data_IF_809200090822
#
_entry.id   IF_809200090822
#
_cell.length_a   1.000
_cell.length_b   1.000
_cell.length_c   1.000
_cell.angle_alpha   90.00
_cell.angle_beta   90.00
_cell.angle_gamma   90.00
#
_symmetry.space_group_name_H-M   'P 1'
#
loop_
_entity.id
_entity.type
_entity.pdbx_description
1 polymer ?
#
# COMPACT_ATOMS: atom_id res chain seq x y z
N UNK A 1 21.80 21.69 -19.92
CA UNK A 1 20.69 21.45 -18.69
C UNK A 1 21.29 20.45 -17.92
N UNK A 2 22.17 20.61 -16.85
CA UNK A 2 23.16 19.78 -16.21
C UNK A 2 21.64 18.96 -15.38
N UNK A 3 21.75 17.31 -14.84
CA UNK A 3 20.79 17.25 -14.14
C UNK A 3 21.43 17.81 -13.01
N UNK A 4 20.42 17.82 -11.60
CA UNK A 4 21.04 18.24 -10.78
C UNK A 4 21.14 16.73 -9.61
N UNK A 5 22.52 16.82 -9.45
CA UNK A 5 23.53 15.63 -8.61
C UNK A 5 23.56 15.35 -7.34
N UNK A 6 22.75 16.83 -7.01
CA UNK A 6 22.59 16.91 -5.40
C UNK A 6 21.49 16.15 -4.92
N UNK A 7 20.66 17.02 -5.69
CA UNK A 7 19.01 15.90 -5.60
C UNK A 7 19.27 14.00 -5.74
N UNK A 8 19.66 14.07 -6.94
CA UNK A 8 19.97 12.45 -6.63
C UNK A 8 20.46 11.92 -5.42
N UNK A 9 22.14 12.35 -5.46
CA UNK A 9 23.10 11.72 -4.06
C UNK A 9 22.08 11.73 -2.70
N UNK A 10 20.86 12.86 -2.78
CA UNK A 10 19.92 12.58 -1.55
C UNK A 10 19.46 11.81 -1.80
N UNK A 11 18.42 11.19 -3.01
CA UNK A 11 17.43 10.27 -3.26
C UNK A 11 18.26 8.88 -3.11
N UNK A 12 19.43 8.92 -3.52
CA UNK A 12 20.00 7.44 -3.18
C UNK A 12 20.69 7.25 -1.67
N UNK A 13 21.09 7.92 -0.59
CA UNK A 13 21.50 7.88 0.51
C UNK A 13 20.59 7.62 1.58
N UNK A 14 19.09 8.38 1.13
CA UNK A 14 17.97 8.53 1.60
C UNK A 14 17.15 6.96 1.36
N UNK A 15 17.48 6.30 -0.24
CA UNK A 15 17.00 5.08 0.05
C UNK A 15 17.60 3.86 0.53
N UNK A 16 18.81 4.20 0.64
CA UNK A 16 19.90 3.31 1.07
C UNK A 16 19.97 3.12 2.51
N UNK A 17 19.53 4.58 3.40
CA UNK A 17 18.92 4.53 5.05
C UNK A 17 17.92 4.02 4.93
N UNK A 18 16.87 4.27 4.60
CA UNK A 18 15.54 3.28 4.91
C UNK A 18 15.18 1.98 4.37
N UNK A 19 16.53 1.43 3.35
CA UNK A 19 16.19 -0.23 3.19
C UNK A 19 16.80 -0.40 4.62
N UNK A 20 18.25 -0.03 5.36
CA UNK A 20 18.62 -0.19 6.66
C UNK A 20 17.84 0.13 7.45
N UNK A 21 16.92 0.78 7.61
CA UNK A 21 15.55 1.00 8.79
C UNK A 21 14.76 -0.58 8.34
N UNK A 22 14.35 -0.44 7.47
CA UNK A 22 13.73 -1.43 6.60
C UNK A 22 13.97 -2.97 7.21
N UNK A 23 15.11 -3.08 7.28
CA UNK A 23 16.19 -4.83 7.67
C UNK A 23 15.60 -4.23 8.92
N UNK A 24 16.36 -3.42 9.84
CA UNK A 24 16.12 -3.16 11.50
C UNK A 24 14.74 -4.01 11.73
N UNK A 25 13.39 -3.01 11.00
CA UNK A 25 12.17 -3.22 11.94
C UNK A 25 11.92 -4.86 11.46
N UNK A 26 11.99 -5.65 10.24
CA UNK A 26 12.25 -7.00 10.04
C UNK A 26 12.57 -7.77 11.14
N UNK A 27 14.16 -7.03 11.46
CA UNK A 27 14.60 -8.09 11.88
C UNK A 27 14.38 -8.22 13.22
N UNK A 28 13.67 -6.95 13.82
CA UNK A 28 13.09 -7.22 15.18
C UNK A 28 11.92 -7.31 15.34
N UNK A 29 10.99 -7.37 14.72
CA UNK A 29 9.42 -8.08 14.68
C UNK A 29 9.28 -9.61 13.86
N UNK A 30 10.92 -10.06 13.80
CA UNK A 30 10.62 -11.46 13.20
C UNK A 30 10.48 -12.19 14.59
N UNK A 31 9.51 -13.24 14.44
CA UNK A 31 9.27 -14.48 15.26
C UNK A 31 10.58 -15.13 15.21
N UNK A 32 11.19 -15.81 16.41
CA UNK A 32 12.04 -16.31 16.56
C UNK A 32 12.00 -17.84 15.36
N UNK A 33 10.15 -18.23 15.77
CA UNK A 33 10.26 -19.76 14.35
C UNK A 33 11.04 -19.21 13.38
N UNK A 34 10.96 -18.48 13.13
CA UNK A 34 11.12 -17.89 11.21
C UNK A 34 12.37 -17.20 11.21
N UNK A 35 13.12 -17.55 11.91
CA UNK A 35 14.98 -17.01 11.69
C UNK A 35 15.55 -18.14 10.36
N UNK A 36 15.78 -17.49 9.65
CA UNK A 36 16.56 -17.85 8.23
C UNK A 36 15.56 -18.62 7.37
N UNK A 37 14.55 -18.95 7.72
CA UNK A 37 13.09 -19.54 6.76
C UNK A 37 12.95 -18.23 5.92
N UNK A 38 12.38 -18.79 4.60
CA UNK A 38 11.70 -17.85 3.44
C UNK A 38 12.34 -16.66 3.36
N UNK A 39 13.42 -16.61 2.12
CA UNK A 39 14.19 -14.73 2.08
C UNK A 39 12.74 -14.42 1.05
N UNK A 40 12.32 -15.25 0.61
CA UNK A 40 11.36 -13.95 -0.79
C UNK A 40 10.44 -13.24 0.11
N UNK A 41 9.80 -13.65 0.40
CA UNK A 41 8.53 -12.62 1.15
C UNK A 41 9.18 -11.58 2.41
N UNK A 42 10.05 -11.99 2.79
CA UNK A 42 10.94 -10.82 3.72
C UNK A 42 11.78 -9.77 2.23
N UNK A 43 12.11 -10.38 1.53
CA UNK A 43 12.64 -9.34 0.56
C UNK A 43 11.53 -8.15 -0.10
N UNK A 44 10.25 -8.37 -0.38
CA UNK A 44 8.51 -8.43 -0.69
C UNK A 44 8.85 -7.43 -0.05
N UNK A 45 8.31 -7.63 1.62
CA UNK A 45 8.00 -6.91 2.36
C UNK A 45 8.79 -5.59 2.61
N UNK A 46 10.76 -6.22 3.11
CA UNK A 46 11.32 -4.88 2.70
C UNK A 46 10.97 -3.39 1.42
N UNK A 47 11.32 -4.01 0.55
CA UNK A 47 10.43 -3.65 -0.91
C UNK A 47 9.37 -2.77 -0.57
N UNK A 48 8.28 -3.61 -0.03
CA UNK A 48 6.98 -2.85 -0.25
C UNK A 48 6.99 -1.65 0.94
N UNK A 49 7.74 -1.83 1.94
CA UNK A 49 8.28 -0.72 2.65
C UNK A 49 9.18 0.49 2.34
N UNK A 50 9.65 0.10 1.83
CA UNK A 50 10.41 0.84 0.74
C UNK A 50 9.49 1.79 -0.44
N UNK A 51 8.91 1.13 -0.81
CA UNK A 51 7.87 2.06 -2.04
C UNK A 51 7.19 2.97 -0.86
N UNK A 52 6.41 2.58 0.08
CA UNK A 52 5.47 3.14 0.96
C UNK A 52 6.26 4.34 1.56
N UNK A 53 7.48 4.13 1.99
CA UNK A 53 7.84 5.21 2.29
C UNK A 53 8.41 6.31 1.41
N UNK A 54 9.29 5.59 0.28
CA UNK A 54 9.27 6.57 -1.38
C UNK A 54 8.05 7.44 -1.46
N UNK A 55 6.94 6.81 -1.41
CA UNK A 55 6.26 7.46 -1.78
C UNK A 55 5.90 8.92 -1.14
N UNK A 56 6.22 8.66 0.36
CA UNK A 56 6.00 9.87 1.27
C UNK A 56 7.22 10.85 0.85
N UNK A 57 8.01 10.36 0.35
CA UNK A 57 9.34 11.36 0.31
C UNK A 57 9.58 11.91 -1.20
N UNK A 58 8.84 11.40 -2.36
CA UNK A 58 8.54 11.92 -3.54
C UNK A 58 7.78 13.63 -3.22
N UNK A 59 7.03 13.95 -2.59
CA UNK A 59 6.51 14.93 -2.10
C UNK A 59 7.35 15.70 -1.79
N UNK A 60 8.29 16.07 -1.36
CA UNK A 60 8.85 16.95 -0.40
C UNK A 60 10.18 17.45 -2.08
N UNK A 61 10.50 16.42 -2.52
CA UNK A 61 11.16 15.71 -4.03
C UNK A 61 10.77 16.50 -5.01
N UNK A 62 9.44 16.51 -4.87
CA UNK A 62 8.69 17.39 -6.43
C UNK A 62 8.91 18.87 -5.92
N UNK A 63 7.96 18.89 -4.84
CA UNK A 63 8.38 20.46 -4.35
C UNK A 63 10.04 21.37 -4.17
N UNK A 64 11.26 20.34 -4.09
CA UNK A 64 12.64 20.85 -4.19
C UNK A 64 12.62 20.61 -5.24
N UNK A 65 12.38 19.63 -6.56
CA UNK A 65 12.32 20.18 -7.92
C UNK A 65 11.88 21.41 -8.78
N UNK A 66 10.77 21.48 -8.01
CA UNK A 66 9.79 22.47 -8.79
C UNK A 66 10.26 23.99 -8.90
N UNK A 67 10.86 23.73 -6.92
CA UNK A 67 11.74 25.11 -6.35
C UNK A 67 12.47 25.35 -6.98
N UNK A 68 12.69 26.52 -8.17
CA UNK A 68 13.95 27.12 -8.97
C UNK A 68 14.63 27.85 -8.19
N UNK A 69 15.90 27.26 -7.95
CA UNK A 69 16.44 28.60 -6.68
C UNK A 69 16.57 29.90 -7.60
N UNK A 70 16.53 30.82 -6.63
CA UNK A 70 17.18 32.12 -7.46
C UNK A 70 18.75 31.97 -8.51
N UNK A 71 18.14 32.91 -9.97
CA UNK A 71 18.60 32.66 -10.93
C UNK A 71 18.70 31.15 -11.38
N UNK A 72 18.15 30.80 -11.52
CA UNK A 72 17.67 29.40 -12.55
C UNK A 72 16.94 29.78 -13.78
N UNK A 73 16.56 31.19 -13.88
CA UNK A 73 15.73 31.71 -14.85
C UNK A 73 16.64 32.04 -15.62
N UNK A 74 17.51 32.91 -15.11
CA UNK A 74 18.61 33.80 -15.56
C UNK A 74 20.23 33.19 -15.61
N UNK A 75 19.88 31.99 -15.30
CA UNK A 75 21.01 30.61 -16.22
C UNK A 75 22.44 30.63 -15.25
N UNK A 76 22.59 31.67 -14.22
CA UNK A 76 24.00 31.39 -13.78
C UNK A 76 23.32 30.50 -12.32
N UNK A 77 22.39 30.02 -11.92
CA UNK A 77 22.60 29.40 -10.79
C UNK A 77 22.43 27.90 -11.96
N UNK A 78 23.42 26.94 -11.44
CA UNK A 78 24.09 25.74 -11.97
C UNK A 78 22.90 24.31 -11.11
N UNK A 79 22.36 24.80 -9.75
CA UNK A 79 22.04 23.96 -8.98
C UNK A 79 20.29 24.43 -9.10
N UNK A 80 19.77 23.52 -10.42
CA UNK A 80 18.36 24.19 -11.02
C UNK A 80 17.77 22.16 -11.25
N UNK A 81 16.56 22.35 -10.41
CA UNK A 81 16.21 20.49 -10.59
C UNK A 81 15.55 20.93 -11.98
N UNK A 82 16.20 19.28 -12.50
CA UNK A 82 15.45 19.24 -13.95
C UNK A 82 15.49 17.48 -14.13
N UNK A 83 14.88 16.77 -12.77
CA UNK A 83 14.21 15.82 -13.14
C UNK A 83 12.59 15.41 -13.60
N UNK A 84 12.47 14.96 -13.90
CA UNK A 84 11.49 14.39 -15.09
C UNK A 84 10.44 14.05 -13.59
N UNK A 85 9.81 14.66 -13.52
CA UNK A 85 9.00 14.45 -12.23
C UNK A 85 7.70 13.30 -12.03
N UNK A 86 7.28 13.50 -13.53
CA UNK A 86 6.02 13.41 -14.05
C UNK A 86 6.68 11.45 -14.04
N UNK A 87 7.32 11.56 -14.75
CA UNK A 87 8.55 10.05 -15.40
C UNK A 87 8.32 9.21 -14.13
N UNK A 88 8.97 10.12 -12.85
CA UNK A 88 10.03 9.31 -11.87
C UNK A 88 8.67 8.84 -10.63
N UNK A 89 7.05 9.76 -10.99
CA UNK A 89 6.38 9.10 -10.25
C UNK A 89 5.05 8.18 -10.86
N UNK A 90 5.22 8.19 -12.22
CA UNK A 90 4.50 7.16 -12.87
C UNK A 90 5.81 5.97 -12.79
N UNK A 91 6.98 6.05 -12.73
CA UNK A 91 7.60 4.64 -12.39
C UNK A 91 7.52 3.63 -11.37
N UNK A 92 7.42 5.07 -10.50
CA UNK A 92 7.23 4.26 -8.91
C UNK A 92 5.72 3.81 -8.60
N UNK A 93 5.06 4.49 -9.22
CA UNK A 93 3.34 3.64 -9.01
C UNK A 93 3.41 3.02 -9.99
N UNK A 94 4.14 2.09 -11.16
CA UNK A 94 3.78 1.30 -11.65
C UNK A 94 4.74 -0.36 -10.84
N UNK A 95 5.63 0.64 -10.23
CA UNK A 95 6.17 -0.41 -9.76
C UNK A 95 5.57 -0.84 -8.88
N UNK A 96 4.79 0.01 -7.69
CA UNK A 96 3.48 -0.77 -6.99
C UNK A 96 2.89 -1.66 -7.55
N UNK A 97 2.10 -1.04 -8.64
CA UNK A 97 0.64 -2.34 -9.18
C UNK A 97 1.77 -3.09 -9.36
N UNK A 98 2.98 -3.36 -10.15
CA UNK A 98 3.97 -4.42 -10.12
C UNK A 98 4.08 -5.64 -8.97
N UNK A 99 4.47 -5.21 -8.22
CA UNK A 99 4.48 -5.37 -6.70
C UNK A 99 3.22 -5.97 -5.79
N UNK A 100 2.33 -5.54 -6.37
CA UNK A 100 0.59 -6.15 -5.92
C UNK A 100 -0.28 -7.18 -6.74
N UNK A 101 -0.01 -7.10 -8.23
CA UNK A 101 -0.70 -7.86 -8.82
C UNK A 101 0.40 -9.04 -9.42
N UNK A 102 1.58 -8.44 -9.18
CA UNK A 102 2.57 -10.00 -10.01
C UNK A 102 3.19 -10.62 -8.62
N UNK A 103 3.88 -9.83 -8.14
CA UNK A 103 5.10 -10.32 -6.88
C UNK A 103 4.51 -10.91 -5.35
N UNK A 104 3.15 -10.43 -5.04
CA UNK A 104 2.67 -10.85 -4.10
C UNK A 104 1.92 -11.99 -4.32
N UNK A 105 0.77 -11.93 -5.41
CA UNK A 105 0.27 -13.34 -5.85
C UNK A 105 1.05 -14.60 -5.75
N UNK A 106 2.05 -14.17 -6.55
CA UNK A 106 3.37 -15.33 -6.88
C UNK A 106 3.84 -15.49 -5.73
N UNK A 107 4.12 -14.65 -4.55
CA UNK A 107 4.66 -15.11 -3.09
C UNK A 107 3.46 -15.87 -2.53
N UNK A 108 2.22 -16.07 -2.40
CA UNK A 108 1.08 -16.41 -2.20
C UNK A 108 1.50 -18.22 -2.58
N UNK A 109 0.96 -18.03 -3.84
CA UNK A 109 1.31 -19.64 -4.64
C UNK A 109 2.32 -20.28 -4.37
N UNK A 110 3.68 -19.60 -4.30
CA UNK A 110 4.87 -20.39 -4.31
C UNK A 110 5.10 -20.70 -2.74
N UNK A 111 4.79 -20.14 -1.58
CA UNK A 111 4.32 -20.84 -0.05
C UNK A 111 3.20 -21.86 0.00
N UNK A 112 1.96 -21.37 -1.05
CA UNK A 112 0.95 -22.43 -0.37
C UNK A 112 1.26 -23.79 -0.89
N UNK A 113 2.04 -23.87 -2.37
CA UNK A 113 2.49 -24.97 -2.80
C UNK A 113 3.71 -25.95 -2.08
N UNK A 114 4.43 -25.23 -1.31
CA UNK A 114 5.33 -25.77 -0.15
C UNK A 114 4.84 -26.86 0.92
N UNK A 115 3.56 -26.05 1.34
CA UNK A 115 2.90 -26.94 2.62
C UNK A 115 1.94 -27.89 2.10
N UNK A 116 2.06 -28.55 1.09
CA UNK A 116 1.37 -29.44 -0.13
C UNK A 116 2.05 -31.19 0.90
N UNK A 117 1.78 -32.03 1.26
CA UNK A 117 2.92 -33.27 1.65
C UNK A 117 3.28 -34.10 0.48
N UNK A 118 2.70 -33.94 -0.76
CA UNK A 118 2.83 -34.63 -1.99
C UNK A 118 3.97 -34.30 -2.84
N UNK A 119 4.70 -32.73 -2.58
CA UNK A 119 5.79 -32.18 -3.55
C UNK A 119 7.04 -32.58 -3.80
N UNK A 120 7.27 -33.55 -3.97
CA UNK A 120 8.52 -34.23 -4.28
C UNK A 120 9.22 -33.26 -5.86
N UNK A 121 9.87 -32.50 -5.63
CA UNK A 121 10.63 -31.50 -6.88
C UNK A 121 10.27 -30.29 -7.07
N UNK A 122 10.97 -30.12 -7.90
CA UNK A 122 11.81 -28.65 -8.94
C UNK A 122 9.81 -27.68 -9.37
N UNK A 123 8.92 -28.93 -9.32
CA UNK A 123 7.20 -28.37 -9.57
C UNK A 123 6.69 -27.63 -9.44
N UNK A 124 7.28 -26.52 -7.81
CA UNK A 124 6.61 -25.75 -7.31
C UNK A 124 6.47 -24.21 -7.80
N UNK A 125 7.78 -24.19 -8.31
CA UNK A 125 7.83 -23.01 -9.33
C UNK A 125 6.83 -22.93 -10.34
N UNK A 126 6.80 -24.24 -11.15
CA UNK A 126 5.47 -24.36 -12.56
C UNK A 126 4.39 -24.24 -12.13
N UNK A 127 4.06 -24.81 -11.00
CA UNK A 127 3.04 -24.49 -10.14
C UNK A 127 2.42 -23.35 -9.93
N UNK A 128 3.17 -22.68 -9.46
CA UNK A 128 2.95 -21.59 -8.63
C UNK A 128 2.55 -20.24 -10.53
N UNK A 129 3.51 -20.37 -10.77
CA UNK A 129 3.74 -19.82 -12.22
C UNK A 129 2.18 -20.40 -13.06
N UNK A 130 1.65 -20.73 -12.85
CA UNK A 130 0.53 -21.58 -13.77
C UNK A 130 -0.68 -20.64 -12.93
N UNK A 131 -0.37 -20.61 -11.77
CA UNK A 131 -1.97 -20.00 -10.61
C UNK A 131 -1.58 -18.63 -11.36
N UNK A 132 -0.16 -18.14 -11.10
CA UNK A 132 0.00 -16.92 -11.58
C UNK A 132 -0.59 -15.72 -12.81
N UNK A 133 -0.55 -16.69 -13.73
CA UNK A 133 -1.11 -16.54 -15.06
C UNK A 133 -2.33 -16.58 -15.11
N UNK A 134 -3.40 -17.69 -14.51
CA UNK A 134 -4.48 -17.34 -14.42
C UNK A 134 -5.12 -16.26 -14.03
N UNK A 135 -4.16 -15.79 -11.98
CA UNK A 135 -5.07 -14.94 -11.45
C UNK A 135 -5.18 -13.23 -12.48
N UNK A 136 -3.13 -13.54 -13.12
CA UNK A 136 -3.23 -12.21 -14.23
C UNK A 136 -3.91 -12.15 -15.20
N UNK A 137 -4.42 -13.28 -15.25
CA UNK A 137 -5.31 -12.83 -16.93
C UNK A 137 -6.61 -12.19 -17.17
N UNK A 138 -6.95 -12.48 -15.26
CA UNK A 138 -8.68 -12.12 -14.89
C UNK A 138 -8.40 -11.03 -14.55
N UNK A 139 -7.25 -10.45 -13.63
CA UNK A 139 -6.82 -9.07 -13.40
C UNK A 139 -6.56 -8.32 -14.17
N UNK A 140 -5.62 -8.31 -15.96
CA UNK A 140 -6.03 -7.79 -16.71
C UNK A 140 -7.50 -7.78 -17.69
N UNK A 141 -8.14 -8.64 -17.44
CA UNK A 141 -9.36 -8.85 -18.40
C UNK A 141 -10.13 -7.30 -17.85
N UNK A 142 -10.24 -7.83 -16.41
CA UNK A 142 -10.80 -7.16 -15.06
C UNK A 142 -10.51 -5.04 -15.39
N UNK A 143 -9.24 -4.96 -15.46
CA UNK A 143 -8.56 -3.97 -15.74
C UNK A 143 -8.89 -3.10 -17.30
N UNK A 144 -8.82 -4.14 -18.56
CA UNK A 144 -9.32 -3.82 -19.81
C UNK A 144 -10.61 -3.14 -19.73
N UNK A 145 -11.63 -4.15 -19.17
CA UNK A 145 -13.05 -4.10 -18.92
C UNK A 145 -13.27 -2.44 -18.49
N UNK A 146 -12.89 -2.26 -17.48
CA UNK A 146 -13.05 -0.64 -16.63
C UNK A 146 -12.41 0.13 -17.46
N UNK A 147 -11.12 0.26 -18.40
CA UNK A 147 -10.64 1.00 -18.91
C UNK A 147 -11.41 1.51 -20.12
N UNK A 148 -12.19 0.36 -20.83
CA UNK A 148 -13.44 0.74 -22.31
C UNK A 148 -14.35 1.97 -21.19
N UNK A 149 -14.77 1.08 -20.79
CA UNK A 149 -16.17 1.81 -19.97
C UNK A 149 -15.80 3.07 -19.11
N UNK A 150 -14.83 3.23 -18.52
CA UNK A 150 -14.58 4.85 -17.59
C UNK A 150 -13.61 5.59 -18.06
N UNK A 151 -12.66 5.15 -19.17
CA UNK A 151 -11.22 6.12 -19.60
C UNK A 151 -11.32 7.54 -19.58
N UNK A 152 -12.58 8.09 -19.73
CA UNK A 152 -12.93 9.25 -19.98
C UNK A 152 -13.11 10.24 -18.76
N UNK A 153 -12.21 11.55 -18.86
CA UNK A 153 -11.98 12.42 -17.68
C UNK A 153 -13.09 13.81 -18.12
N UNK A 154 -13.84 14.45 -17.47
CA UNK A 154 -14.88 15.24 -17.64
C UNK A 154 -14.27 16.61 -16.75
N UNK A 155 -13.61 17.00 -16.85
CA UNK A 155 -12.93 18.68 -16.34
C UNK A 155 -13.95 19.45 -16.45
N UNK A 156 -14.79 20.08 -15.08
CA UNK A 156 -15.88 21.04 -15.32
C UNK A 156 -14.85 22.18 -15.24
N UNK A 157 -14.93 23.03 -16.48
CA UNK A 157 -14.43 24.48 -16.35
C UNK A 157 -15.51 25.72 -16.58
N UNK A 158 -14.80 26.99 -16.36
CA UNK A 158 -15.66 28.02 -16.54
C UNK A 158 -14.69 29.15 -17.41
N UNK A 159 -15.59 28.79 -18.18
CA UNK A 159 -15.50 29.77 -19.77
C UNK A 159 -16.16 31.08 -19.74
N UNK A 160 -15.30 32.15 -19.86
CA UNK A 160 -15.87 33.46 -20.41
C UNK A 160 -15.05 34.19 -21.52
N UNK A 161 -16.97 34.17 -22.38
CA UNK A 161 -16.74 35.14 -23.56
C UNK A 161 -16.46 36.57 -23.77
N UNK A 162 -15.30 37.11 -23.68
CA UNK A 162 -15.40 38.54 -23.92
C UNK A 162 -14.52 39.08 -25.13
N UNK A 163 -15.20 40.28 -25.28
CA UNK A 163 -14.93 40.57 -27.11
C UNK A 163 -13.93 41.46 -26.47
N UNK A 164 -13.06 41.12 -27.27
CA UNK A 164 -11.63 41.83 -26.69
C UNK A 164 -11.47 43.89 -27.13
N UNK A 165 -11.57 43.75 -28.38
CA UNK A 165 -12.14 44.76 -29.30
C UNK A 165 -13.25 45.93 -28.63
N UNK A 166 -13.52 45.61 -27.97
CA UNK A 166 -15.16 46.69 -27.33
C UNK A 166 -14.37 47.71 -26.53
N UNK A 167 -14.57 48.93 -27.17
CA UNK A 167 -14.65 50.14 -26.03
C UNK A 167 -14.86 50.20 -24.94
N UNK A 168 -15.77 49.53 -24.59
CA UNK A 168 -17.23 49.68 -23.15
C UNK A 168 -16.81 48.03 -22.34
N UNK A 169 -16.25 47.03 -23.26
CA UNK A 169 -16.69 45.66 -22.62
C UNK A 169 -15.28 45.37 -22.46
N UNK A 170 -14.14 45.47 -23.64
CA UNK A 170 -12.99 45.14 -23.54
C UNK A 170 -11.84 45.05 -22.88
N UNK A 171 -10.82 44.25 -23.00
CA UNK A 171 -9.68 44.66 -22.37
C UNK A 171 -8.78 46.34 -22.40
N UNK A 172 -8.69 46.77 -21.38
CA UNK A 172 -7.75 47.78 -21.52
C UNK A 172 -6.52 47.80 -20.37
N UNK A 173 -5.76 48.65 -20.44
CA UNK A 173 -4.43 48.71 -19.62
C UNK A 173 -4.63 49.03 -18.67
N UNK A 174 -4.28 47.94 -17.68
CA UNK A 174 -4.36 48.74 -15.69
C UNK A 174 -2.69 49.18 -15.30
N UNK A 175 -3.44 50.15 -14.86
CA UNK A 175 -2.42 51.11 -14.10
C UNK A 175 -1.85 50.60 -12.96
N UNK A 176 -1.28 50.33 -11.71
CA UNK A 176 -1.35 49.70 -10.18
C UNK A 176 -1.83 51.51 -9.60
N UNK A 177 -2.37 51.09 -9.12
CA UNK A 177 -3.17 52.49 -8.19
C UNK A 177 -4.69 52.50 -8.92
N UNK A 178 -4.58 52.50 -9.95
CA UNK A 178 -6.25 52.82 -10.45
C UNK A 178 -7.37 52.11 -9.66
N UNK A 179 -8.29 52.98 -9.43
CA UNK A 179 -9.57 52.50 -8.55
C UNK A 179 -10.26 52.15 -9.76
N UNK A 180 -11.13 51.10 -9.63
CA UNK A 180 -12.16 50.61 -10.62
C UNK A 180 -13.51 51.59 -10.32
N UNK A 181 -13.53 51.80 -11.79
CA UNK A 181 -14.71 52.23 -11.95
C UNK A 181 -15.77 51.47 -11.79
N UNK A 182 -17.00 52.07 -11.35
CA UNK A 182 -18.45 51.79 -10.74
C UNK A 182 -18.99 50.89 -12.02
N UNK A 183 -18.73 51.48 -13.36
CA UNK A 183 -18.95 51.43 -15.28
C UNK A 183 -18.31 49.93 -14.84
N UNK A 184 -16.84 49.58 -14.83
CA UNK A 184 -16.17 48.28 -15.29
C UNK A 184 -16.46 47.32 -14.16
N UNK A 185 -17.26 47.94 -12.98
CA UNK A 185 -17.72 46.97 -12.06
C UNK A 185 -18.98 46.44 -12.20
N UNK A 186 -19.96 47.10 -12.75
CA UNK A 186 -21.34 46.32 -13.57
C UNK A 186 -21.22 45.64 -14.85
N UNK A 187 -20.45 46.39 -15.42
CA UNK A 187 -19.42 45.54 -16.64
C UNK A 187 -19.38 43.64 -16.32
N UNK A 188 -18.29 43.97 -15.77
CA UNK A 188 -18.14 42.34 -15.07
C UNK A 188 -18.37 41.49 -14.37
N UNK A 189 -19.56 42.19 -13.81
CA UNK A 189 -20.72 41.29 -13.12
C UNK A 189 -22.34 40.83 -14.23
N UNK A 190 -22.06 41.89 -15.32
CA UNK A 190 -23.17 41.19 -16.37
C UNK A 190 -22.17 39.99 -17.14
N UNK A 191 -21.11 39.48 -17.38
CA UNK A 191 -20.21 38.84 -17.85
C UNK A 191 -20.79 37.17 -17.58
N UNK A 192 -21.51 36.54 -18.05
CA UNK A 192 -22.72 35.23 -18.33
C UNK A 192 -21.77 34.59 -18.34
N UNK A 193 -20.60 33.33 -16.98
CA UNK A 193 -20.04 32.39 -17.06
C UNK A 193 -20.65 31.32 -17.28
N UNK A 194 -20.15 30.54 -18.60
CA UNK A 194 -20.42 29.38 -19.25
C UNK A 194 -19.83 28.42 -18.85
N UNK A 195 -20.47 27.68 -17.73
CA UNK A 195 -20.18 25.91 -17.72
C UNK A 195 -19.52 25.08 -18.98
N UNK A 196 -18.48 24.92 -19.20
CA UNK A 196 -18.67 23.47 -20.00
C UNK A 196 -17.39 22.46 -19.52
N UNK A 197 -17.35 21.55 -20.14
CA UNK A 197 -17.17 20.28 -19.31
C UNK A 197 -15.81 19.79 -20.89
N UNK A 198 -14.77 19.52 -20.40
CA UNK A 198 -13.55 19.06 -21.62
C UNK A 198 -13.65 17.88 -21.27
N UNK A 199 -13.66 17.02 -22.47
CA UNK A 199 -13.52 15.77 -22.71
C UNK A 199 -11.80 15.11 -22.42
N UNK A 200 -11.26 14.96 -21.56
CA UNK A 200 -9.88 14.33 -22.04
C UNK A 200 -10.00 12.77 -21.68
N UNK A 201 -9.01 12.39 -23.18
CA UNK A 201 -8.39 10.84 -23.34
C UNK A 201 -7.60 10.80 -22.09
N UNK A 202 -7.69 9.66 -21.21
CA UNK A 202 -6.49 9.35 -19.95
C UNK A 202 -5.94 8.54 -20.74
N UNK A 203 -4.13 8.34 -20.51
CA UNK A 203 -3.45 7.39 -21.11
C UNK A 203 -3.43 5.76 -20.21
N UNK A 204 -3.44 4.88 -20.72
CA UNK A 204 -4.08 3.60 -19.36
C UNK A 204 -3.06 3.55 -18.03
N UNK A 205 -1.92 3.61 -18.31
CA UNK A 205 -0.86 3.94 -17.38
C UNK A 205 -1.62 5.00 -16.20
N UNK A 206 -1.87 6.13 -16.31
CA UNK A 206 -2.57 6.52 -15.70
C UNK A 206 -3.49 6.35 -15.10
N UNK A 207 -4.81 5.67 -15.68
CA UNK A 207 -5.41 5.45 -15.41
C UNK A 207 -5.80 4.37 -14.56
N UNK A 208 -4.64 3.34 -14.40
CA UNK A 208 -4.69 2.03 -13.65
C UNK A 208 -4.06 2.65 -12.57
N UNK A 209 -3.13 3.88 -12.27
CA UNK A 209 -2.30 4.42 -11.00
C UNK A 209 -3.49 5.22 -10.58
N UNK A 210 -4.32 5.43 -11.39
CA UNK A 210 -5.94 6.71 -10.66
C UNK A 210 -6.39 5.30 -9.59
N UNK A 211 -6.66 4.24 -10.32
CA UNK A 211 -7.63 3.31 -10.07
C UNK A 211 -6.84 2.32 -8.86
N UNK A 212 -5.79 1.93 -8.75
CA UNK A 212 -5.36 1.61 -7.70
C UNK A 212 -4.87 2.30 -6.51
N UNK A 213 -4.43 4.29 -6.72
CA UNK A 213 -5.05 5.49 -5.63
C UNK A 213 -6.17 5.29 -5.33
N UNK A 214 -7.19 4.96 -5.97
CA UNK A 214 -8.69 4.70 -5.19
C UNK A 214 -9.13 4.47 -4.10
N UNK A 215 -8.60 2.72 -5.02
CA UNK A 215 -9.10 1.67 -3.82
C UNK A 215 -7.94 1.79 -2.83
N UNK A 216 -6.69 1.79 -2.76
CA UNK A 216 -5.44 2.17 -2.06
C UNK A 216 -6.14 3.68 -0.67
N UNK A 217 -6.43 4.02 -1.34
CA UNK A 217 -7.21 5.23 -0.24
C UNK A 217 -8.26 5.08 1.13
N UNK A 218 -9.20 3.58 0.81
CA UNK A 218 -10.11 3.11 1.87
C UNK A 218 -8.93 1.91 2.62
N UNK A 219 -8.21 1.11 2.03
CA UNK A 219 -7.29 0.72 2.72
C UNK A 219 -6.54 1.34 3.62
N UNK A 220 -5.87 3.12 3.19
CA UNK A 220 -5.59 3.41 4.35
C UNK A 220 -5.94 4.01 5.15
N UNK A 221 -7.53 4.22 4.76
CA UNK A 221 -8.54 4.65 5.80
C UNK A 221 -8.57 4.28 7.20
N UNK A 222 -8.51 2.82 6.57
CA UNK A 222 -8.59 1.83 7.58
C UNK A 222 -7.33 1.31 8.52
N UNK A 223 -6.32 0.97 7.90
CA UNK A 223 -5.25 0.36 8.27
C UNK A 223 -4.09 1.60 9.21
N UNK A 224 -3.98 2.60 8.63
CA UNK A 224 -3.13 3.69 8.87
C UNK A 224 -4.20 4.30 10.17
N UNK A 225 -5.84 4.59 10.49
CA UNK A 225 -6.47 4.58 11.74
C UNK A 225 -5.51 3.65 12.61
N UNK A 226 -6.23 2.46 12.25
CA UNK A 226 -5.89 1.19 13.42
C UNK A 226 -4.38 1.22 13.83
N UNK A 227 -3.48 1.90 12.57
CA UNK A 227 -1.90 1.89 13.29
C UNK A 227 -1.39 2.94 14.01
N UNK A 228 -2.17 4.05 13.60
CA UNK A 228 -1.69 5.68 14.53
C UNK A 228 -2.02 5.38 15.87
N UNK A 229 -3.55 4.52 16.28
CA UNK A 229 -4.61 4.76 17.68
C UNK A 229 -3.26 3.45 18.33
N UNK A 230 -2.55 2.31 18.03
CA UNK A 230 -2.45 1.06 18.53
C UNK A 230 -1.35 1.63 19.44
N UNK A 231 -0.28 2.68 19.52
CA UNK A 231 0.64 2.89 20.83
C UNK A 231 0.23 3.43 21.63
N UNK A 232 -0.61 5.01 21.08
CA UNK A 232 -0.93 5.37 22.36
C UNK A 232 -2.08 4.56 23.19
N UNK A 233 -3.14 3.71 23.12
CA UNK A 233 -4.11 3.10 23.23
C UNK A 233 -3.41 1.98 23.58
N UNK A 234 -2.23 1.63 23.62
CA UNK A 234 -1.24 0.78 24.07
C UNK A 234 -0.32 1.04 25.82
N UNK A 235 -0.21 2.14 25.41
CA UNK A 235 0.67 3.12 26.42
C UNK A 235 -1.10 3.71 27.49
N UNK A 236 -1.93 3.84 27.07
CA UNK A 236 -2.96 4.31 27.90
C UNK A 236 -3.54 2.73 28.71
N UNK A 237 -3.93 1.85 28.17
CA UNK A 237 -4.30 0.58 28.78
C UNK A 237 -2.69 -0.12 29.34
N UNK A 238 -1.38 -0.05 29.44
CA UNK A 238 -0.59 -0.16 30.22
C UNK A 238 -0.59 0.46 31.85
N UNK A 239 -1.14 2.16 31.17
CA UNK A 239 -1.08 2.33 32.59
C UNK A 239 -2.44 2.27 33.22
N UNK A 240 -3.62 2.22 32.73
CA UNK A 240 -4.46 1.82 33.68
C UNK A 240 -4.93 0.27 33.93
N UNK A 241 -4.33 -0.83 33.60
CA UNK A 241 -3.79 -2.22 33.68
C UNK A 241 -2.76 -1.96 34.70
N UNK A 242 -1.58 -1.06 35.19
CA UNK A 242 -0.54 -1.15 35.87
C UNK A 242 -1.12 -2.62 36.90
N UNK A 243 -0.10 -3.31 37.61
CA UNK A 243 -0.25 -3.93 39.13
C UNK A 243 -0.43 -3.10 39.78
N UNK A 244 -1.60 -3.37 40.62
CA UNK A 244 -1.33 -2.30 41.68
C UNK A 244 -1.16 -2.79 43.07
N UNK A 245 -0.21 -2.60 43.80
CA UNK A 245 0.05 -4.02 44.89
C UNK A 245 -1.00 -4.40 45.95
N UNK A 246 -1.08 -5.45 45.60
CA UNK A 246 -2.06 -6.87 46.13
C UNK A 246 -1.74 -7.68 47.23
N UNK A 247 -1.51 -7.63 48.88
CA UNK A 247 -1.41 -7.75 50.12
C UNK A 247 -1.13 -9.75 49.62
N UNK A 248 -0.02 -10.25 50.27
CA UNK A 248 0.36 -11.60 50.32
C UNK A 248 -0.60 -12.96 50.45
N UNK A 249 -1.51 -11.89 51.50
CA UNK A 249 -2.70 -12.88 51.74
C UNK A 249 -3.82 -13.44 50.71
N UNK A 250 -3.98 -11.91 50.08
CA UNK A 250 -5.22 -11.91 49.00
C UNK A 250 -4.40 -12.66 47.82
N UNK A 251 -3.34 -12.58 47.66
CA UNK A 251 -2.81 -13.36 46.60
C UNK A 251 -2.50 -14.80 46.59
N UNK A 252 -1.87 -15.05 48.04
CA UNK A 252 -2.24 -16.28 48.17
C UNK A 252 -3.55 -16.76 47.90
N UNK A 253 -4.58 -16.42 48.11
CA UNK A 253 -6.13 -16.83 48.03
C UNK A 253 -6.53 -16.58 46.73
N UNK A 254 -5.95 -15.82 46.17
CA UNK A 254 -6.31 -15.80 44.78
C UNK A 254 -6.05 -16.96 43.49
N UNK A 255 -4.29 -16.76 43.93
CA UNK A 255 -3.30 -17.52 43.09
C UNK A 255 -4.00 -19.37 43.66
N UNK A 256 -4.60 -19.96 44.34
CA UNK A 256 -5.30 -20.61 44.63
C UNK A 256 -6.57 -20.94 44.22
N UNK A 257 -7.47 -20.26 44.23
CA UNK A 257 -8.60 -20.19 44.11
C UNK A 257 -9.84 -19.76 42.59
N UNK A 258 -9.23 -18.95 42.24
CA UNK A 258 -9.80 -18.36 40.88
C UNK A 258 -9.05 -19.06 39.67
N UNK A 259 -9.84 -19.68 39.07
CA UNK A 259 -9.92 -19.98 37.47
C UNK A 259 -8.63 -20.18 36.47
N UNK A 260 -7.75 -19.20 36.68
CA UNK A 260 -6.53 -19.44 35.88
C UNK A 260 -5.41 -20.94 36.37
N UNK A 261 -5.11 -21.27 37.17
CA UNK A 261 -4.62 -22.99 37.68
C UNK A 261 -5.10 -23.91 36.97
N UNK A 262 -7.39 -23.81 37.35
CA UNK A 262 -7.85 -24.70 36.97
C UNK A 262 -7.86 -25.06 35.23
N UNK A 263 -8.24 -23.90 34.99
CA UNK A 263 -7.78 -23.32 33.23
C UNK A 263 -6.81 -23.88 32.62
N UNK A 264 -5.74 -23.81 33.12
CA UNK A 264 -4.08 -23.73 32.73
C UNK A 264 -3.91 -25.74 32.69
N UNK A 265 -4.80 -25.96 33.98
CA UNK A 265 -4.92 -27.66 33.93
C UNK A 265 -5.76 -28.17 33.25
N UNK A 266 -6.56 -27.67 33.02
CA UNK A 266 -7.40 -28.28 31.57
C UNK A 266 -7.08 -28.19 30.42
N UNK A 267 -6.69 -26.87 30.09
CA UNK A 267 -5.91 -26.79 28.99
C UNK A 267 -4.49 -27.70 28.72
N UNK A 268 -3.85 -28.01 29.48
CA UNK A 268 -3.21 -28.90 29.34
C UNK A 268 -3.80 -30.50 28.99
N UNK A 269 -4.46 -30.81 30.08
CA UNK A 269 -5.51 -31.82 29.88
C UNK A 269 -6.01 -32.75 28.45
N UNK A 270 -6.03 -31.08 27.61
CA UNK A 270 -7.11 -31.00 26.51
C UNK A 270 -5.47 -30.90 25.30
N UNK A 271 -4.63 -30.36 25.58
CA UNK A 271 -3.34 -30.52 25.12
C UNK A 271 -2.80 -32.12 24.54
N UNK A 272 -2.86 -32.75 26.10
CA UNK A 272 -3.00 -34.20 25.95
C UNK A 272 -3.55 -35.01 25.03
N UNK A 273 -4.83 -34.82 25.58
CA UNK A 273 -5.98 -35.66 24.85
C UNK A 273 -5.82 -35.23 23.25
N UNK A 274 -5.33 -34.32 22.73
CA UNK A 274 -5.40 -34.36 20.86
C UNK A 274 -3.70 -34.81 20.47
N UNK A 275 -2.91 -34.64 21.54
CA UNK A 275 -1.47 -34.93 21.15
C UNK A 275 -1.49 -36.66 21.48
N UNK A 276 -2.34 -37.36 21.99
CA UNK A 276 -2.63 -38.86 22.12
C UNK A 276 -3.35 -39.28 21.20
N UNK A 277 -4.68 -38.06 20.40
CA UNK A 277 -5.23 -38.47 19.19
C UNK A 277 -4.77 -38.88 18.02
N UNK A 278 -3.33 -37.80 18.10
CA UNK A 278 -2.72 -37.53 16.93
C UNK A 278 -1.51 -38.75 17.10
N UNK A 279 -0.89 -39.18 17.84
CA UNK A 279 -0.20 -40.18 18.52
C UNK A 279 -0.38 -41.71 18.02
N UNK A 280 -1.95 -42.08 18.16
CA UNK A 280 -2.77 -43.18 17.84
C UNK A 280 -2.41 -43.40 15.81
N UNK A 281 -1.37 -44.19 15.45
CA UNK A 281 -0.89 -44.54 14.26
C UNK A 281 -1.80 -45.22 14.09
N UNK A 282 -3.23 -45.47 13.78
CA UNK A 282 -4.07 -46.65 12.92
C UNK A 282 -5.67 -46.29 12.38
N UNK A 283 -5.91 -44.87 12.56
CA UNK A 283 -7.19 -44.50 12.00
C UNK A 283 -7.28 -43.88 10.46
N UNK A 284 -5.70 -43.58 10.16
CA UNK A 284 -5.82 -42.35 9.07
C UNK A 284 -5.65 -42.81 7.32
N UNK A 285 -4.80 -43.91 7.87
CA UNK A 285 -4.06 -44.39 6.02
C UNK A 285 -4.77 -45.57 5.75
N UNK A 286 -6.15 -45.88 5.88
CA UNK A 286 -6.60 -46.88 4.84
C UNK A 286 -6.19 -46.62 3.31
N UNK A 287 -5.42 -47.12 2.63
CA UNK A 287 -4.97 -46.66 1.02
C UNK A 287 -6.72 -46.61 0.48
N UNK A 288 -7.04 -46.81 -0.31
CA UNK A 288 -8.02 -46.68 -1.27
C UNK A 288 -8.53 -47.86 -1.67
N UNK A 289 -7.50 -48.98 -1.76
CA UNK A 289 -7.18 -50.39 -1.90
C UNK A 289 -8.24 -51.28 -0.48
N UNK A 290 -7.30 -50.63 0.12
CA UNK A 290 -8.21 -51.59 1.60
C UNK A 290 -9.90 -51.12 1.85
N UNK A 291 -10.21 -50.07 1.42
CA UNK A 291 -11.34 -49.41 1.20
C UNK A 291 -12.23 -50.17 0.61
N UNK A 292 -11.90 -50.44 -0.60
CA UNK A 292 -12.56 -51.52 -1.89
C UNK A 292 -12.59 -52.79 -1.10
N UNK A 293 -11.19 -53.43 -1.00
CA UNK A 293 -11.48 -54.86 0.03
C UNK A 293 -12.07 -55.06 1.17
N UNK A 294 -12.35 -54.13 1.72
CA UNK A 294 -13.20 -54.41 2.79
C UNK A 294 -15.14 -54.35 2.98
N UNK A 295 -15.40 -53.33 1.37
CA UNK A 295 -16.90 -53.62 0.78
C UNK A 295 -17.41 -54.60 0.51
N UNK A 296 -16.06 -55.45 0.11
CA UNK A 296 -16.47 -56.93 -0.87
C UNK A 296 -16.47 -58.25 0.31
N UNK A 297 -15.96 -57.97 2.07
CA UNK A 297 -16.08 -58.79 2.53
C UNK A 297 -17.54 -58.50 3.55
N UNK A 298 -18.33 -57.53 3.13
CA UNK A 298 -19.60 -57.42 3.57
C UNK A 298 -20.48 -57.50 2.56
N UNK A 299 -20.36 -58.62 2.17
CA UNK A 299 -21.03 -59.32 1.59
C UNK A 299 -21.10 -60.83 1.28
#
# INVERSE_FOLDING_TARGET
>A
MAVDWFLIVIVVVMAIALLFANVYVLVYFQHDDDKNTAYFPKALVIFGLLFAEGCVLLLPLDVANNSSAIGCAEGWNTACGNLNMDLLWLIVFMAIIFVIVVLLPYSIYYYEADDGEDNVGNRQWLEALKMEIATLAFVIALFVVLYVTVSKSHIPMRALEVNSASLAKGFHTYTDGATLSSTELESAAGIAVQSLSVTLDVSFPIYITGLVSFIGWFGFCIFCGIGLIALPLDLILSYANRPKFISADVYAHQKASICIQKRSIELIELGKSIRSAMERPGGGNKSSWERKKQKRLDF
#
